data_IF_172252364867
#
_entry.id   IF_172252364867
#
_cell.length_a   1.000
_cell.length_b   1.000
_cell.length_c   1.000
_cell.angle_alpha   90.00
_cell.angle_beta   90.00
_cell.angle_gamma   90.00
#
_symmetry.space_group_name_H-M   'P 1'
#
loop_
_entity.id
_entity.type
_entity.pdbx_description
1 polymer ?
#
# COMPACT_ATOMS: atom_id res chain seq x y z
N UNK A 1 4.54 -10.15 11.43
CA UNK A 1 4.08 -9.30 11.99
C UNK A 1 3.28 -9.52 12.75
N UNK A 2 2.72 -8.65 13.94
CA UNK A 2 1.56 -8.70 14.45
C UNK A 2 0.51 -7.46 14.07
N UNK A 3 -1.07 -7.83 14.60
CA UNK A 3 -1.34 -6.64 13.99
C UNK A 3 -2.97 -6.13 15.46
N UNK A 4 -3.10 -5.17 15.31
CA UNK A 4 -3.58 -4.98 16.07
C UNK A 4 -5.20 -3.68 15.63
N UNK A 5 -6.58 -4.01 16.45
CA UNK A 5 -7.31 -2.89 16.04
C UNK A 5 -8.09 -2.60 16.82
N UNK A 6 -7.80 -1.04 16.90
CA UNK A 6 -8.82 -0.56 17.75
C UNK A 6 -10.20 -0.04 17.28
N UNK A 7 -10.63 -0.22 18.04
CA UNK A 7 -12.30 -0.37 18.33
C UNK A 7 -13.16 0.91 19.33
N UNK A 8 -13.54 2.00 19.40
CA UNK A 8 -13.62 2.87 20.31
C UNK A 8 -12.94 2.98 21.77
N UNK A 9 -11.35 3.29 21.03
CA UNK A 9 -10.45 3.26 22.18
C UNK A 9 -9.91 1.68 22.65
N UNK A 10 -10.81 0.80 22.29
CA UNK A 10 -9.88 -0.44 22.75
C UNK A 10 -9.34 -1.05 22.05
N UNK A 11 -8.14 -1.62 22.44
CA UNK A 11 -6.85 -2.66 21.62
C UNK A 11 -7.41 -3.81 22.22
N UNK A 12 -7.62 -4.51 20.64
CA UNK A 12 -7.47 -6.38 20.66
C UNK A 12 -6.30 -6.61 19.34
N UNK A 13 -5.71 -7.41 19.95
CA UNK A 13 -5.05 -8.11 18.71
C UNK A 13 -5.70 -9.24 17.63
N UNK A 14 -5.41 -8.26 16.72
CA UNK A 14 -5.91 -9.85 15.70
C UNK A 14 -4.63 -10.87 14.99
N UNK A 15 -5.45 -11.92 14.50
CA UNK A 15 -4.67 -13.19 14.16
C UNK A 15 -3.74 -12.63 12.80
N UNK A 16 -4.74 -12.26 12.07
CA UNK A 16 -4.17 -11.90 10.48
C UNK A 16 -4.90 -10.20 10.13
N UNK A 17 -3.95 -9.91 8.99
CA UNK A 17 -4.65 -8.58 8.25
C UNK A 17 -6.11 -8.28 7.74
N UNK A 18 -5.96 -9.64 7.13
CA UNK A 18 -7.44 -10.40 6.65
C UNK A 18 -8.64 -10.71 7.97
N UNK A 19 -7.94 -10.32 8.90
CA UNK A 19 -9.17 -10.51 9.96
C UNK A 19 -9.26 -9.18 10.39
N UNK A 20 -8.42 -8.28 10.79
CA UNK A 20 -8.23 -6.69 10.99
C UNK A 20 -9.29 -6.18 10.21
N UNK A 21 -9.29 -6.38 8.89
CA UNK A 21 -9.45 -5.70 7.75
C UNK A 21 -11.15 -6.13 7.38
N UNK A 22 -11.56 -7.11 7.71
CA UNK A 22 -12.70 -7.65 7.87
C UNK A 22 -12.68 -8.30 6.35
N UNK A 23 -12.22 -8.47 5.64
CA UNK A 23 -11.64 -8.92 4.43
C UNK A 23 -12.72 -10.69 4.49
N UNK A 24 -14.01 -9.96 3.24
CA UNK A 24 -14.80 -11.64 2.90
C UNK A 24 -13.86 -12.24 1.67
N UNK A 25 -12.86 -13.36 2.43
CA UNK A 25 -12.74 -14.45 1.42
C UNK A 25 -12.99 -15.26 0.51
N UNK A 26 -14.18 -15.31 0.87
CA UNK A 26 -15.17 -15.54 -0.35
C UNK A 26 -15.83 -14.70 -1.57
N UNK A 27 -15.31 -13.60 -1.43
CA UNK A 27 -15.72 -12.60 -2.65
C UNK A 27 -14.26 -12.80 -3.26
N UNK A 28 -14.66 -11.71 -4.61
CA UNK A 28 -13.39 -11.27 -5.37
C UNK A 28 -13.40 -9.77 -5.01
N UNK A 29 -11.84 -9.01 -4.53
CA UNK A 29 -11.89 -7.90 -4.26
C UNK A 29 -10.81 -7.64 -5.45
N UNK A 30 -10.94 -6.07 -5.29
CA UNK A 30 -9.96 -4.84 -5.59
C UNK A 30 -9.41 -4.42 -4.49
N UNK A 31 -8.54 -4.42 -4.01
CA UNK A 31 -8.17 -3.66 -2.54
C UNK A 31 -6.85 -2.70 -3.06
N UNK A 32 -6.61 -1.04 -3.18
CA UNK A 32 -6.03 -0.29 -3.37
C UNK A 32 -5.26 0.31 -2.09
N UNK A 33 -4.19 0.33 -2.06
CA UNK A 33 -3.12 1.03 -1.03
C UNK A 33 -2.65 2.39 -1.47
N UNK A 34 -3.38 3.43 -0.66
CA UNK A 34 -2.62 4.97 -1.03
C UNK A 34 -1.58 5.46 0.14
N UNK A 35 -0.98 6.32 0.31
CA UNK A 35 -0.47 7.36 1.21
C UNK A 35 0.71 6.44 1.24
N UNK A 36 1.39 6.51 2.64
CA UNK A 36 2.85 6.34 2.91
C UNK A 36 3.64 5.35 3.86
N UNK A 37 4.41 5.07 4.33
CA UNK A 37 5.05 4.58 5.26
C UNK A 37 4.37 2.42 5.13
N UNK A 38 5.74 1.72 4.37
CA UNK A 38 5.63 0.79 4.45
C UNK A 38 4.00 -0.35 3.39
N UNK A 39 3.34 0.49 2.77
CA UNK A 39 2.34 -0.19 1.49
C UNK A 39 3.47 -0.84 0.88
N UNK A 40 3.46 -1.24 0.12
CA UNK A 40 4.54 -2.90 -0.58
C UNK A 40 4.56 -3.77 0.30
N UNK A 41 5.48 -3.27 1.62
CA UNK A 41 5.30 -4.41 2.59
C UNK A 41 4.06 -4.98 3.06
N UNK A 42 3.33 -4.10 3.69
CA UNK A 42 1.17 -4.45 3.64
C UNK A 42 0.95 -5.68 2.87
N UNK A 43 1.03 -4.89 1.27
CA UNK A 43 0.18 -5.47 0.25
C UNK A 43 1.09 -6.76 0.57
N UNK A 44 2.57 -7.39 0.45
CA UNK A 44 2.91 -8.80 0.25
C UNK A 44 2.67 -9.14 1.49
N UNK A 45 2.42 -8.53 2.58
CA UNK A 45 1.76 -9.40 3.85
C UNK A 45 0.22 -9.56 3.73
N UNK A 46 -0.21 -9.03 3.06
CA UNK A 46 -1.59 -9.75 2.96
C UNK A 46 -1.55 -10.43 1.59
N UNK A 47 -1.01 -10.13 0.75
CA UNK A 47 -0.87 -11.29 -0.42
C UNK A 47 -0.50 -12.44 0.41
N UNK A 48 0.46 -12.67 1.14
CA UNK A 48 0.82 -14.01 1.85
C UNK A 48 0.05 -15.05 2.31
N UNK A 49 -0.76 -13.84 2.91
CA UNK A 49 -2.21 -14.65 3.85
C UNK A 49 -3.36 -15.03 3.29
N UNK A 50 -3.26 -14.36 1.71
CA UNK A 50 -4.64 -15.03 1.45
C UNK A 50 -4.06 -16.21 0.20
N UNK A 51 -3.04 -16.32 -0.14
CA UNK A 51 -1.98 -17.09 -0.53
C UNK A 51 -2.27 -18.48 0.16
N UNK A 52 -1.47 -18.12 1.37
CA UNK A 52 -1.21 -19.37 2.33
C UNK A 52 -3.29 -19.98 2.46
N UNK A 53 -4.15 -18.98 2.76
CA UNK A 53 -5.30 -19.59 2.57
C UNK A 53 -6.33 -20.35 1.03
N UNK A 54 -4.75 -20.20 0.31
CA UNK A 54 -5.16 -20.70 -1.55
C UNK A 54 -5.87 -20.06 -2.53
N UNK A 55 -6.01 -18.86 -2.22
CA UNK A 55 -6.87 -17.79 -2.66
C UNK A 55 -5.58 -17.39 -4.10
N UNK A 56 -6.23 -17.10 -5.51
CA UNK A 56 -5.31 -16.39 -6.27
C UNK A 56 -4.85 -15.16 -6.04
N UNK A 57 -3.93 -14.30 -6.07
CA UNK A 57 -3.63 -12.85 -5.72
C UNK A 57 -2.94 -12.61 -7.17
N UNK A 58 -2.80 -11.40 -7.09
CA UNK A 58 -2.49 -10.39 -8.43
C UNK A 58 -1.86 -9.01 -7.20
N UNK A 59 -0.40 -8.16 -7.24
CA UNK A 59 -0.14 -7.47 -6.99
C UNK A 59 -0.24 -6.19 -8.36
N UNK A 60 -0.28 -5.65 -7.82
CA UNK A 60 0.03 -4.46 -9.27
C UNK A 60 0.10 -3.11 -8.45
N UNK A 61 0.79 -2.31 -9.27
CA UNK A 61 0.16 -0.57 -9.05
C UNK A 61 -0.77 -0.13 -10.11
N UNK A 62 -0.87 1.47 -9.79
CA UNK A 62 -0.82 2.51 -11.03
C UNK A 62 -0.07 3.69 -11.08
N UNK A 63 1.00 3.18 -10.26
CA UNK A 63 2.04 4.34 -10.38
C UNK A 63 3.36 3.54 -10.86
N UNK A 64 4.28 3.91 -9.88
CA UNK A 64 5.56 2.56 -9.55
C UNK A 64 5.57 1.90 -8.05
N UNK A 65 6.03 0.38 -8.80
CA UNK A 65 6.58 0.11 -7.33
C UNK A 65 7.61 -0.46 -7.33
N UNK A 66 8.48 -1.15 -6.41
CA UNK A 66 9.69 -1.97 -6.55
C UNK A 66 9.55 -3.18 -7.13
N UNK A 67 10.58 -3.49 -7.85
CA UNK A 67 10.38 -4.97 -8.63
C UNK A 67 10.61 -5.75 -7.31
N UNK A 68 9.49 -6.80 -7.43
CA UNK A 68 9.69 -7.85 -6.66
C UNK A 68 10.58 -8.88 -7.10
N UNK A 69 11.38 -9.73 -6.29
CA UNK A 69 12.66 -10.56 -6.14
C UNK A 69 12.18 -12.16 -7.83
N UNK A 70 10.60 -12.59 -7.14
CA UNK A 70 10.50 -13.32 -8.21
C UNK A 70 8.36 -13.45 -8.53
N UNK A 71 8.24 -14.42 -9.38
CA UNK A 71 7.09 -14.22 -9.62
C UNK A 71 6.50 -13.22 -10.17
N UNK A 72 6.98 -12.79 -11.20
CA UNK A 72 6.89 -11.43 -11.87
C UNK A 72 6.21 -11.87 -13.67
N UNK A 73 4.74 -10.73 -14.06
CA UNK A 73 5.38 -10.83 -15.43
C UNK A 73 5.14 -9.20 -15.60
N UNK A 74 5.93 -9.26 -16.70
CA UNK A 74 6.64 -8.16 -17.15
C UNK A 74 5.86 -7.60 -18.32
N UNK A 75 5.02 -8.82 -19.05
CA UNK A 75 5.04 -8.28 -20.27
C UNK A 75 2.89 -7.30 -20.72
N UNK A 76 2.46 -7.37 -19.37
CA UNK A 76 1.12 -7.47 -19.47
C UNK A 76 0.52 -7.96 -20.13
N UNK A 77 1.11 -9.23 -20.86
CA UNK A 77 -0.22 -10.50 -21.53
C UNK A 77 -1.21 -10.94 -20.72
N UNK A 78 -2.27 -11.37 -20.65
CA UNK A 78 -3.00 -12.12 -20.44
C UNK A 78 -2.39 -13.59 -20.14
N UNK A 79 -2.13 -14.31 -21.65
CA UNK A 79 -1.79 -15.11 -21.27
C UNK A 79 0.25 -15.30 -20.43
N UNK A 80 0.64 -14.65 -20.47
CA UNK A 80 1.39 -14.98 -19.56
C UNK A 80 1.19 -14.56 -18.12
N UNK A 81 0.21 -13.86 -17.71
CA UNK A 81 0.01 -13.83 -16.15
C UNK A 81 -1.87 -15.24 -15.67
N UNK A 82 -1.78 -15.83 -16.94
CA UNK A 82 -2.87 -16.94 -16.66
C UNK A 82 -2.09 -17.90 -16.75
N UNK A 83 -0.68 -18.40 -17.22
CA UNK A 83 0.29 -19.11 -17.39
C UNK A 83 1.38 -19.18 -15.57
N UNK A 84 1.36 -17.96 -15.54
CA UNK A 84 2.08 -18.08 -14.20
C UNK A 84 0.75 -18.51 -12.74
N UNK A 85 0.16 -17.65 -12.97
CA UNK A 85 -1.02 -18.43 -11.83
C UNK A 85 -1.07 -19.94 -11.87
N UNK A 86 -1.61 -20.30 -13.17
CA UNK A 86 -1.25 -21.74 -12.90
C UNK A 86 -0.74 -22.42 -11.95
N UNK A 87 0.56 -22.25 -11.49
CA UNK A 87 2.10 -22.38 -10.44
C UNK A 87 1.67 -21.63 -9.31
N UNK A 88 1.33 -20.81 -9.32
CA UNK A 88 1.99 -20.08 -8.14
C UNK A 88 0.52 -19.52 -8.18
N UNK A 89 0.27 -18.79 -6.59
CA UNK A 89 -1.11 -18.18 -5.69
C UNK A 89 -0.78 -16.92 -5.90
N UNK A 90 0.35 -16.24 -5.54
CA UNK A 90 0.69 -14.67 -5.58
C UNK A 90 1.66 -14.37 -6.48
N UNK A 91 1.63 -13.64 -7.53
CA UNK A 91 2.00 -13.07 -8.56
C UNK A 91 2.24 -11.18 -8.76
N UNK A 92 3.04 -10.44 -9.15
CA UNK A 92 2.62 -9.43 -9.20
C UNK A 92 3.23 -9.19 -11.12
N UNK A 93 2.43 -7.84 -11.27
CA UNK A 93 1.69 -7.71 -12.85
C UNK A 93 2.48 -6.29 -12.88
N UNK A 94 3.33 -5.87 -13.86
CA UNK A 94 3.64 -4.65 -14.40
C UNK A 94 4.32 -4.22 -15.32
N UNK A 95 4.92 -3.29 -16.20
CA UNK A 95 5.10 -3.37 -17.39
C UNK A 95 7.27 -2.55 -16.59
N UNK A 96 8.01 -3.17 -17.46
CA UNK A 96 9.22 -2.73 -17.21
C UNK A 96 9.17 -0.89 -17.35
N UNK A 97 10.20 0.00 -16.34
CA UNK A 97 10.44 1.20 -16.57
C UNK A 97 11.58 0.68 -17.55
N UNK A 98 10.87 1.57 -18.75
CA UNK A 98 12.03 1.88 -19.63
C UNK A 98 12.92 3.11 -19.04
N UNK A 99 14.00 2.75 -18.61
CA UNK A 99 15.13 3.64 -18.79
C UNK A 99 15.59 3.33 -20.15
N UNK A 100 15.62 4.89 -21.26
CA UNK A 100 15.61 4.21 -22.49
C UNK A 100 17.10 3.50 -22.76
N UNK A 101 16.69 2.68 -24.43
CA UNK A 101 17.33 1.96 -25.19
C UNK A 101 18.21 0.86 -25.13
N UNK A 102 17.50 -0.77 -23.99
CA UNK A 102 17.77 -1.95 -24.25
C UNK A 102 17.35 -2.30 -25.25
N UNK A 103 17.46 -3.10 -26.61
CA UNK A 103 17.26 -3.44 -27.60
C UNK A 103 16.33 -4.63 -27.42
N UNK A 104 15.20 -5.26 -27.19
CA UNK A 104 14.23 -6.41 -28.14
C UNK A 104 15.33 -7.61 -28.14
N UNK A 105 15.96 -8.01 -27.25
CA UNK A 105 16.46 -9.68 -27.63
C UNK A 105 15.27 -10.24 -27.05
N UNK A 106 14.35 -10.59 -28.28
CA UNK A 106 13.62 -11.68 -27.55
C UNK A 106 14.16 -12.74 -27.58
N UNK A 107 14.52 -13.47 -26.54
CA UNK A 107 14.59 -14.73 -26.10
C UNK A 107 14.26 -15.57 -25.35
N UNK A 108 13.15 -16.43 -24.85
CA UNK A 108 13.06 -17.45 -23.92
C UNK A 108 12.44 -17.49 -22.54
N UNK A 109 11.47 -17.19 -22.47
CA UNK A 109 10.95 -18.19 -21.43
C UNK A 109 12.39 -19.43 -20.98
N UNK A 110 12.24 -18.54 -19.81
CA UNK A 110 12.85 -19.32 -18.51
C UNK A 110 12.71 -19.15 -17.16
N UNK A 111 11.98 -19.92 -16.81
CA UNK A 111 11.81 -20.42 -15.59
C UNK A 111 12.86 -20.39 -14.85
N UNK A 112 12.86 -19.53 -13.53
CA UNK A 112 13.31 -19.07 -12.26
C UNK A 112 14.63 -18.50 -13.17
N UNK A 113 14.35 -17.59 -13.41
CA UNK A 113 15.42 -16.31 -12.69
C UNK A 113 15.14 -15.52 -11.81
N UNK A 114 16.24 -15.38 -11.01
CA UNK A 114 16.39 -14.16 -10.01
C UNK A 114 16.54 -13.06 -11.05
N UNK A 115 15.86 -12.39 -10.69
CA UNK A 115 16.41 -10.99 -11.39
C UNK A 115 17.13 -10.55 -10.84
N UNK A 116 18.42 -10.32 -11.02
CA UNK A 116 19.19 -9.83 -9.94
C UNK A 116 18.50 -8.40 -9.93
N UNK A 117 18.19 -7.61 -8.56
CA UNK A 117 17.60 -6.22 -8.63
C UNK A 117 18.38 -5.11 -8.46
N UNK A 118 19.63 -5.41 -8.96
CA UNK A 118 20.75 -4.20 -8.81
C UNK A 118 21.50 -3.77 -10.35
N UNK A 119 21.05 -2.89 -10.82
CA UNK A 119 21.46 -2.16 -12.06
C UNK A 119 22.13 -1.39 -11.04
N UNK A 120 23.44 -0.82 -11.25
CA UNK A 120 24.19 0.30 -11.10
C UNK A 120 23.67 1.36 -9.50
N UNK A 121 23.10 0.26 -8.50
CA UNK A 121 23.24 0.48 -7.15
C UNK A 121 21.63 1.03 -6.76
N UNK A 122 20.67 0.64 -7.70
CA UNK A 122 19.34 1.50 -7.37
C UNK A 122 18.60 0.19 -8.06
N UNK A 123 17.81 0.04 -6.75
CA UNK A 123 16.50 -0.83 -7.08
C UNK A 123 15.22 -0.78 -8.62
N UNK A 124 15.44 -2.27 -9.12
CA UNK A 124 14.33 -1.88 -10.46
C UNK A 124 12.97 -1.61 -10.36
N UNK A 125 12.21 -0.65 -10.94
CA UNK A 125 10.88 -0.52 -10.73
C UNK A 125 10.06 -0.98 -11.56
N UNK A 126 9.09 -1.54 -11.51
CA UNK A 126 7.84 -2.21 -12.23
C UNK A 126 6.83 -0.51 -12.75
N UNK A 127 5.98 -0.48 -13.71
CA UNK A 127 5.22 0.55 -13.85
C UNK A 127 3.85 -0.40 -14.30
N UNK A 128 2.79 0.71 -13.54
CA UNK A 128 1.02 0.37 -13.91
C UNK A 128 1.09 -0.31 -14.76
N UNK A 129 -0.14 -1.24 -15.58
CA UNK A 129 -0.58 -1.50 -16.33
C UNK A 129 -1.35 -0.50 -16.89
N UNK A 130 -1.67 -0.46 -18.23
CA UNK A 130 -2.72 0.47 -19.03
C UNK A 130 -3.85 -0.03 -18.35
N UNK A 131 -5.00 1.16 -18.25
CA UNK A 131 -6.21 0.74 -17.80
C UNK A 131 -6.92 -0.18 -18.79
N UNK A 132 -6.89 -0.73 -19.63
CA UNK A 132 -7.41 -1.42 -20.47
C UNK A 132 -6.94 -3.27 -19.95
N UNK A 133 -6.08 -3.40 -19.40
CA UNK A 133 -5.07 -4.21 -18.97
C UNK A 133 -5.37 -4.42 -17.49
N UNK A 134 -5.59 -2.93 -17.09
CA UNK A 134 -5.61 -3.35 -15.23
C UNK A 134 -6.97 -3.87 -14.97
N UNK A 135 -8.44 -3.22 -15.44
CA UNK A 135 -9.94 -3.50 -15.10
C UNK A 135 -9.57 -4.74 -15.34
N UNK A 136 -8.74 -5.72 -16.37
CA UNK A 136 -9.59 -7.54 -16.47
C UNK A 136 -8.60 -8.54 -15.28
N UNK A 137 -8.20 -7.60 -14.58
CA UNK A 137 -6.70 -8.53 -13.69
C UNK A 137 -8.16 -9.36 -12.59
N UNK A 138 -9.36 -8.57 -12.43
CA UNK A 138 -9.98 -9.65 -11.47
C UNK A 138 -11.11 -10.49 -12.02
N UNK A 139 -10.54 -10.50 -13.33
CA UNK A 139 -11.25 -11.84 -13.57
C UNK A 139 -10.29 -13.07 -13.85
N UNK A 140 -9.28 -12.82 -13.61
CA UNK A 140 -8.17 -13.98 -13.20
C UNK A 140 -7.57 -14.54 -11.96
N UNK A 141 -8.15 -13.39 -10.98
CA UNK A 141 -7.37 -13.69 -9.49
C UNK A 141 -8.90 -13.34 -8.83
N UNK A 142 -8.65 -14.14 -7.42
CA UNK A 142 -9.75 -14.08 -6.55
C UNK A 142 -9.80 -12.80 -5.73
N UNK A 143 -8.38 -12.20 -5.43
CA UNK A 143 -7.86 -11.03 -5.21
C UNK A 143 -6.67 -9.91 -6.12
N UNK A 144 -7.36 -8.75 -6.55
CA UNK A 144 -5.86 -8.13 -6.96
C UNK A 144 -5.98 -6.49 -5.94
N UNK A 145 -4.42 -6.54 -5.26
CA UNK A 145 -3.89 -5.68 -4.66
C UNK A 145 -2.99 -4.66 -5.57
N UNK A 146 -3.40 -3.16 -4.98
CA UNK A 146 -2.78 -2.60 -6.12
C UNK A 146 -2.22 -1.53 -4.77
N UNK A 147 -0.95 -1.12 -5.09
CA UNK A 147 -0.19 0.24 -4.99
C UNK A 147 -0.84 1.38 -5.82
N UNK A 148 -1.46 2.27 -5.24
CA UNK A 148 -2.05 3.58 -5.94
C UNK A 148 -1.62 4.85 -5.64
N UNK A 149 -0.76 4.83 -5.29
CA UNK A 149 0.47 6.28 -5.26
C UNK A 149 1.73 6.13 -4.64
N UNK A 150 2.80 7.14 -5.36
CA UNK A 150 3.82 6.95 -4.56
C UNK A 150 4.35 7.89 -3.45
N UNK A 151 5.08 7.39 -2.05
CA UNK A 151 5.41 7.98 -1.07
C UNK A 151 6.85 8.42 -0.80
N UNK A 152 7.75 8.16 -2.02
CA UNK A 152 9.31 7.88 -1.96
C UNK A 152 9.85 7.20 -0.67
N UNK A 153 9.25 6.21 -0.19
CA UNK A 153 9.64 5.94 1.50
C UNK A 153 9.10 6.51 2.46
N UNK A 154 8.71 7.59 2.78
CA UNK A 154 8.40 8.39 3.60
C UNK A 154 7.07 8.08 4.29
N UNK A 155 6.88 8.21 5.44
CA UNK A 155 6.04 7.71 6.04
C UNK A 155 4.27 8.02 5.93
N UNK A 156 4.42 9.62 5.66
CA UNK A 156 2.99 10.32 5.09
C UNK A 156 3.41 11.22 4.52
N UNK A 157 2.22 11.41 3.86
CA UNK A 157 1.80 12.45 2.41
C UNK A 157 0.19 12.59 2.30
N UNK A 158 0.17 13.79 1.68
CA UNK A 158 -0.94 14.31 1.02
C UNK A 158 -0.99 13.96 -0.32
N UNK A 159 -2.19 13.64 -1.00
CA UNK A 159 -2.10 13.22 -2.27
C UNK A 159 -1.45 14.97 -3.36
N UNK A 160 -1.13 14.40 -4.57
CA UNK A 160 -0.99 15.74 -5.36
C UNK A 160 -2.39 15.61 -5.57
N UNK A 161 -2.73 16.35 -6.94
CA UNK A 161 -4.03 16.80 -8.10
C UNK A 161 -4.24 15.55 -8.52
N UNK A 162 -3.18 14.94 -9.09
CA UNK A 162 -3.48 13.82 -9.97
C UNK A 162 -3.55 12.21 -9.53
N UNK A 163 -3.09 12.14 -8.18
CA UNK A 163 -3.21 11.47 -6.71
C UNK A 163 -4.73 11.63 -6.10
N UNK A 164 -4.96 10.12 -5.34
CA UNK A 164 -4.02 8.85 -5.56
C UNK A 164 -5.13 8.16 -7.20
N UNK A 165 -3.90 7.36 -7.75
CA UNK A 165 -5.02 6.99 -8.98
C UNK A 165 -5.25 5.53 -8.71
N UNK A 166 -6.52 5.28 -7.68
CA UNK A 166 -7.35 4.28 -8.09
C UNK A 166 -7.41 3.38 -9.00
N UNK A 167 -7.66 2.27 -8.58
CA UNK A 167 -8.06 1.18 -9.97
C UNK A 167 -9.45 1.55 -9.76
N UNK A 168 -10.40 1.34 -10.98
CA UNK A 168 -11.63 1.24 -11.12
C UNK A 168 -12.32 -0.29 -10.85
N UNK A 169 -13.37 -0.16 -10.22
CA UNK A 169 -13.61 -1.47 -9.34
C UNK A 169 -13.08 -1.75 -8.04
N UNK A 170 -12.08 -0.67 -7.56
CA UNK A 170 -11.54 -1.03 -6.09
C UNK A 170 -12.72 -0.82 -4.85
N UNK A 171 -12.83 -1.84 -4.44
CA UNK A 171 -14.13 -1.84 -3.11
C UNK A 171 -13.74 -1.98 -1.71
N UNK A 172 -12.56 -1.73 -1.44
CA UNK A 172 -11.36 -1.31 -0.38
C UNK A 172 -10.35 -0.03 -0.66
N UNK A 173 -10.69 0.55 0.30
CA UNK A 173 -9.02 1.40 -0.23
C UNK A 173 -8.23 1.31 1.25
N UNK A 174 -7.30 1.12 1.17
CA UNK A 174 -6.46 1.49 2.89
C UNK A 174 -5.11 2.11 2.98
N UNK A 175 -5.85 3.56 3.83
CA UNK A 175 -4.82 4.60 3.98
C UNK A 175 -3.80 4.52 5.09
N UNK A 176 -2.21 4.20 4.69
CA UNK A 176 -1.36 4.07 5.07
C UNK A 176 -0.49 4.85 5.48
N UNK A 177 0.05 5.15 6.52
CA UNK A 177 0.69 6.01 7.73
C UNK A 177 1.77 5.03 8.22
N UNK A 178 3.11 5.60 8.47
CA UNK A 178 4.10 5.45 9.60
C UNK A 178 4.09 5.79 10.34
N UNK A 179 4.16 5.64 11.59
CA UNK A 179 3.81 6.03 13.09
C UNK A 179 5.37 6.99 13.18
N UNK A 180 6.38 6.42 12.27
CA UNK A 180 7.41 7.23 12.31
C UNK A 180 8.01 8.62 12.27
N UNK A 181 6.60 9.24 11.59
CA UNK A 181 6.23 10.85 11.14
C UNK A 181 6.64 11.51 12.48
N UNK A 182 5.49 10.83 13.55
CA UNK A 182 5.18 11.58 14.82
C UNK A 182 6.41 12.20 15.27
N UNK A 183 6.67 13.58 16.26
CA UNK A 183 7.56 14.34 16.60
C UNK A 183 8.57 14.59 15.47
N UNK A 184 8.46 14.51 14.45
CA UNK A 184 9.80 15.39 12.99
C UNK A 184 9.22 16.12 12.66
N UNK A 185 9.48 17.12 11.60
CA UNK A 185 9.12 17.97 10.81
C UNK A 185 9.15 17.17 9.82
N UNK A 186 7.79 18.18 9.23
CA UNK A 186 7.03 17.90 7.80
C UNK A 186 8.32 17.98 6.26
N UNK A 187 8.94 18.40 6.37
CA UNK A 187 10.07 18.61 5.68
C UNK A 187 10.76 17.24 5.31
N UNK A 188 10.97 16.63 6.70
CA UNK A 188 12.03 15.46 7.28
C UNK A 188 11.20 14.13 7.00
N UNK A 189 9.83 14.03 7.07
CA UNK A 189 9.33 12.70 6.48
C UNK A 189 7.85 12.70 5.97
N UNK A 190 7.32 13.88 5.11
CA UNK A 190 6.24 13.98 4.35
C UNK A 190 6.61 13.97 3.29
N UNK A 191 6.40 13.09 2.40
CA UNK A 191 6.23 13.16 0.51
C UNK A 191 5.46 14.76 -0.12
N UNK A 192 6.04 15.12 -0.67
CA UNK A 192 5.57 16.79 -0.63
C UNK A 192 5.50 17.30 0.14
N UNK A 193 6.18 17.97 1.17
CA UNK A 193 6.01 18.50 1.79
C UNK A 193 5.19 19.75 2.16
N UNK A 194 5.64 20.43 1.10
CA UNK A 194 4.71 21.73 0.86
C UNK A 194 2.98 21.64 0.33
N UNK A 195 2.28 20.22 0.35
CA UNK A 195 1.50 20.12 -0.03
C UNK A 195 0.51 19.57 1.56
N UNK A 196 1.17 18.57 2.29
CA UNK A 196 1.48 18.47 3.91
C UNK A 196 0.91 20.00 4.61
N UNK A 197 2.17 20.79 4.53
CA UNK A 197 1.90 22.18 5.24
C UNK A 197 0.89 23.02 4.82
N UNK A 198 0.51 22.96 3.48
CA UNK A 198 -0.56 23.98 3.28
C UNK A 198 -1.98 23.16 4.18
N UNK A 199 -2.19 21.46 3.85
CA UNK A 199 -3.48 20.95 3.97
C UNK A 199 -3.24 21.11 5.55
N UNK A 200 -2.26 21.11 6.28
CA UNK A 200 -2.59 21.51 7.31
C UNK A 200 -2.41 23.05 8.27
N UNK A 201 -1.97 23.86 6.81
CA UNK A 201 -2.22 25.64 6.60
C UNK A 201 -0.83 25.82 8.24
N UNK A 202 0.29 25.29 8.09
CA UNK A 202 1.37 25.56 8.96
C UNK A 202 2.61 25.33 7.96
N UNK A 203 3.59 25.57 8.35
CA UNK A 203 5.00 25.62 7.90
C UNK A 203 5.43 24.26 7.89
N UNK A 204 6.87 24.08 6.79
CA UNK A 204 7.44 22.81 6.69
C UNK A 204 8.32 22.35 7.99
N UNK A 205 8.39 23.33 8.39
CA UNK A 205 9.26 22.83 9.79
C UNK A 205 8.50 21.96 11.40
N UNK A 206 6.82 22.40 10.78
CA UNK A 206 6.09 22.04 11.86
C UNK A 206 6.45 20.57 12.39
N UNK A 207 6.21 20.16 13.39
CA UNK A 207 6.73 18.78 14.24
C UNK A 207 5.13 17.84 14.26
N UNK A 208 5.13 17.20 13.26
CA UNK A 208 3.92 16.10 13.25
C UNK A 208 3.35 15.97 14.45
N UNK A 209 2.22 16.11 15.30
CA UNK A 209 1.49 15.49 15.81
C UNK A 209 0.20 14.16 15.70
N UNK A 210 -0.43 13.79 16.73
CA UNK A 210 -1.16 13.09 16.02
C UNK A 210 -2.66 13.48 15.85
N UNK A 211 -3.19 14.79 16.06
CA UNK A 211 -4.23 15.62 15.36
C UNK A 211 -3.73 15.92 13.74
N UNK A 212 -2.16 15.87 13.37
CA UNK A 212 -2.21 16.19 12.07
C UNK A 212 -2.53 14.88 11.22
N UNK A 213 -2.05 13.89 11.69
CA UNK A 213 -1.73 12.40 11.19
C UNK A 213 -3.51 12.12 10.94
N UNK A 214 -4.47 12.30 11.71
CA UNK A 214 -5.75 11.81 11.98
C UNK A 214 -6.62 12.60 11.09
N UNK A 215 -6.25 14.10 10.76
CA UNK A 215 -7.36 15.05 10.26
C UNK A 215 -6.15 14.76 8.47
N UNK A 216 -5.11 14.50 8.41
CA UNK A 216 -4.46 13.55 6.74
C UNK A 216 -5.45 12.52 6.30
N UNK A 217 -5.21 11.45 7.56
CA UNK A 217 -6.11 10.17 7.10
C UNK A 217 -7.26 10.11 6.94
N UNK A 218 -7.93 11.10 7.57
CA UNK A 218 -9.61 11.36 7.12
C UNK A 218 -10.21 11.80 6.57
N UNK A 219 -9.18 12.95 5.68
CA UNK A 219 -9.94 13.76 5.18
C UNK A 219 -10.33 13.84 3.28
N UNK A 220 -10.97 14.18 2.83
CA UNK A 220 -10.96 13.53 1.30
C UNK A 220 -10.19 14.90 0.82
N UNK A 221 -10.00 15.83 1.20
CA UNK A 221 -8.61 16.67 0.33
C UNK A 221 -7.41 15.88 0.83
N UNK A 222 -7.18 14.35 1.95
CA UNK A 222 -5.83 14.20 2.15
C UNK A 222 -6.24 13.31 1.63
N UNK A 223 -5.78 11.86 2.86
CA UNK A 223 -5.49 10.50 1.85
C UNK A 223 -6.40 9.80 1.79
N UNK A 224 -8.12 10.38 1.92
CA UNK A 224 -9.41 9.89 1.85
C UNK A 224 -9.91 10.32 0.23
N UNK A 225 -8.97 10.94 -0.64
CA UNK A 225 -9.10 11.69 -2.02
C UNK A 225 -9.86 10.50 -3.07
N UNK A 226 -10.66 10.79 -3.51
CA UNK A 226 -11.43 10.29 -4.68
C UNK A 226 -11.65 8.52 -4.05
N UNK A 227 -11.64 8.88 -2.83
CA UNK A 227 -12.28 7.32 -2.22
C UNK A 227 -13.83 6.83 -2.53
N UNK A 228 -14.10 6.04 -3.45
CA UNK A 228 -15.74 5.94 -3.14
C UNK A 228 -16.26 4.36 -3.06
N UNK A 229 -15.39 4.00 -2.03
CA UNK A 229 -15.80 2.91 -1.42
C UNK A 229 -15.65 2.46 0.15
N UNK A 230 -15.65 1.58 0.57
CA UNK A 230 -15.02 1.28 2.14
C UNK A 230 -13.62 1.70 2.09
N UNK A 231 -13.44 2.28 3.35
CA UNK A 231 -12.03 2.72 3.73
C UNK A 231 -11.70 2.59 4.95
N UNK A 232 -10.46 2.16 4.97
CA UNK A 232 -9.74 2.07 6.48
C UNK A 232 -8.27 2.34 6.73
N UNK A 233 -7.63 2.14 7.74
CA UNK A 233 -6.93 2.93 7.70
C UNK A 233 -5.70 2.12 9.07
N UNK A 234 -5.01 1.65 8.01
CA UNK A 234 -3.36 1.18 9.06
C UNK A 234 -2.24 2.03 9.18
N UNK A 235 -1.73 2.11 10.70
CA UNK A 235 -0.97 3.15 11.15
C UNK A 235 0.54 1.74 11.71
N UNK A 236 1.17 1.91 10.52
CA UNK A 236 2.16 1.13 10.47
C UNK A 236 3.69 1.20 10.96
N UNK A 237 4.24 0.19 11.06
CA UNK A 237 5.87 0.69 12.11
C UNK A 237 5.67 0.70 13.94
N UNK A 238 4.71 0.24 14.10
CA UNK A 238 4.27 0.43 15.66
C UNK A 238 5.00 -0.36 16.84
N UNK A 239 6.16 -0.52 16.68
CA UNK A 239 7.08 -1.53 16.49
C UNK A 239 7.82 -1.13 17.92
N UNK A 240 7.20 -0.75 19.05
CA UNK A 240 7.89 -0.59 20.82
C UNK A 240 6.44 0.39 21.47
N UNK A 241 6.71 0.35 22.28
CA UNK A 241 5.82 0.81 23.60
C UNK A 241 5.40 2.57 23.61
N UNK A 242 6.60 3.42 23.01
CA UNK A 242 6.24 4.48 22.92
C UNK A 242 5.36 4.77 21.46
N UNK A 243 5.90 4.34 20.56
CA UNK A 243 4.98 4.06 19.24
C UNK A 243 3.16 3.92 19.63
N UNK A 244 3.35 2.33 20.36
CA UNK A 244 1.76 2.27 20.61
C UNK A 244 1.02 3.46 21.87
N UNK A 245 2.15 3.96 22.62
CA UNK A 245 1.14 4.99 23.07
C UNK A 245 0.88 6.09 22.09
N UNK A 246 1.66 6.48 21.18
CA UNK A 246 1.26 7.53 20.20
C UNK A 246 0.52 7.02 19.36
N UNK A 247 0.02 5.57 19.08
CA UNK A 247 -0.91 5.42 18.10
C UNK A 247 -2.10 5.46 19.03
N UNK A 248 -2.05 5.09 20.30
CA UNK A 248 -3.06 5.20 20.73
C UNK A 248 -4.41 6.87 21.07
N UNK A 249 -3.37 8.03 20.63
CA UNK A 249 -3.31 9.13 20.86
C UNK A 249 -3.87 9.32 19.63
N UNK A 250 -3.55 8.85 18.58
CA UNK A 250 -4.34 8.65 17.12
C UNK A 250 -5.54 8.35 16.99
N UNK A 251 -5.89 7.13 17.61
CA UNK A 251 -7.04 6.76 17.90
C UNK A 251 -7.86 7.47 18.17
N UNK A 252 -7.67 8.16 19.81
CA UNK A 252 -8.20 9.33 20.21
C UNK A 252 -8.48 10.28 19.33
N UNK A 253 -7.76 10.66 18.42
CA UNK A 253 -8.10 12.00 17.38
C UNK A 253 -9.07 11.29 16.23
N UNK A 254 -8.70 10.35 16.06
CA UNK A 254 -9.87 9.25 15.20
C UNK A 254 -11.27 9.63 15.67
N UNK A 255 -11.61 9.03 16.99
CA UNK A 255 -12.80 9.13 17.40
C UNK A 255 -13.53 10.77 17.85
N UNK A 256 -12.29 11.45 17.82
CA UNK A 256 -13.11 13.54 18.05
C UNK A 256 -13.64 13.37 16.56
N UNK A 257 -12.99 12.89 15.21
CA UNK A 257 -13.10 12.94 14.27
C UNK A 257 -14.58 12.09 13.22
N UNK A 258 -14.82 11.53 14.60
CA UNK A 258 -16.35 10.59 13.92
C UNK A 258 -15.81 9.03 13.43
N UNK A 259 -14.52 8.74 13.53
CA UNK A 259 -13.83 7.31 12.79
C UNK A 259 -13.52 6.66 14.45
N UNK A 260 -14.23 5.53 14.76
CA UNK A 260 -13.67 4.85 15.67
C UNK A 260 -12.90 3.24 15.42
N UNK A 261 -12.48 3.21 14.13
CA UNK A 261 -11.72 2.19 13.70
C UNK A 261 -10.16 2.30 13.29
N UNK A 262 -9.40 1.71 14.22
CA UNK A 262 -8.09 2.09 13.50
C UNK A 262 -7.28 0.55 13.48
N UNK A 263 -6.53 0.57 12.61
CA UNK A 263 -5.67 -0.52 12.43
C UNK A 263 -4.17 -0.50 12.95
N UNK A 264 -3.55 -1.26 13.23
CA UNK A 264 -1.89 -1.16 14.05
C UNK A 264 -0.87 -1.99 12.91
N UNK A 265 -0.20 -2.23 13.07
CA UNK A 265 1.32 -3.36 12.15
C UNK A 265 2.22 -3.19 13.28
N UNK A 266 2.75 -4.27 13.60
CA UNK A 266 4.46 -4.44 14.15
C UNK A 266 5.49 -4.89 13.23
N UNK A 267 6.43 -4.55 12.83
CA UNK A 267 7.45 -5.53 11.75
C UNK A 267 8.47 -6.09 13.28
N UNK A 268 8.27 -5.45 14.23
CA UNK A 268 9.53 -6.01 15.41
C UNK A 268 8.44 -6.05 16.83
N UNK A 269 8.74 -6.87 17.41
CA UNK A 269 7.98 -7.19 18.78
C UNK A 269 8.19 -5.99 19.80
N UNK A 270 7.31 -5.69 20.23
CA UNK A 270 6.54 -4.87 21.27
C UNK A 270 6.89 -5.14 22.92
#
# INVERSE_FOLDING_TARGET
MKVFEFINEEINEKKSLVEALKIDINKKNIISFVGGGGKTSLIYELANELSELGKKVIITTTTHMFMPKSNVVLSGKKDDIVKLLCSENMITVGMLCDEENVRFKQNQLKNKKTFDTIEQGKLKKIKGLPQNISAGLIELAHFVLVEADGAKRLPLKVPAEHEPVILDGSNLVIGVCGIDSIGKPINETCHRSNLVADFLNVHENHIINESDIAKILLSNRGQKKDVKCSYKVIINKVDNKERLENAKKISSEFCKLGENNLILTTFRYI
#
